data_IF_788066409439
#
_entry.id   IF_788066409439
#
_cell.length_a   1.000
_cell.length_b   1.000
_cell.length_c   1.000
_cell.angle_alpha   90.00
_cell.angle_beta   90.00
_cell.angle_gamma   90.00
#
_symmetry.space_group_name_H-M   'P 1'
#
loop_
_entity.id
_entity.type
_entity.pdbx_description
1 polymer ?
#
# COMPACT_ATOMS: atom_id res chain seq x y z
N UNK A 1 -12.84 -2.69 9.41
CA UNK A 1 -12.97 -1.70 8.72
C UNK A 1 -14.26 -1.62 8.01
N UNK A 2 -14.86 -0.64 8.16
CA UNK A 2 -15.91 -0.33 7.61
C UNK A 2 -15.30 -0.04 5.91
N UNK A 3 -16.14 0.14 4.75
CA UNK A 3 -15.86 -0.09 3.45
C UNK A 3 -15.56 1.39 3.12
N UNK A 4 -15.97 2.27 3.97
CA UNK A 4 -15.23 3.23 3.68
C UNK A 4 -14.04 3.82 4.26
N UNK A 5 -13.41 3.09 5.15
CA UNK A 5 -12.01 3.27 5.81
C UNK A 5 -11.31 2.44 5.36
N UNK A 6 -11.69 1.00 4.74
CA UNK A 6 -10.76 0.27 3.39
C UNK A 6 -10.54 1.30 2.48
N UNK A 7 -11.59 1.58 1.69
CA UNK A 7 -11.26 2.37 0.41
C UNK A 7 -9.92 3.38 0.58
N UNK A 8 -10.27 4.40 1.55
CA UNK A 8 -8.97 5.30 1.81
C UNK A 8 -7.97 5.01 2.64
N UNK A 9 -7.87 3.51 3.47
CA UNK A 9 -6.44 3.05 3.21
C UNK A 9 -6.22 2.37 1.81
N UNK A 10 -6.80 1.66 1.51
CA UNK A 10 -5.81 0.84 -0.43
C UNK A 10 -5.99 2.48 -0.93
N UNK A 11 -6.19 3.52 -0.89
CA UNK A 11 -5.78 4.87 -1.69
C UNK A 11 -4.72 5.29 -1.24
N UNK A 12 -4.49 5.77 0.27
CA UNK A 12 -3.20 6.26 0.82
C UNK A 12 -2.23 5.35 0.21
N UNK A 13 -2.24 3.98 0.22
CA UNK A 13 -1.07 3.21 0.03
C UNK A 13 -0.85 3.16 -1.39
N UNK A 14 -2.06 2.96 -2.62
CA UNK A 14 -2.39 3.55 -4.11
C UNK A 14 -1.13 4.91 -4.15
N UNK A 15 -1.64 6.18 -3.51
CA UNK A 15 -0.83 7.52 -3.43
C UNK A 15 0.44 7.17 -3.09
N UNK A 16 0.96 7.03 -1.89
CA UNK A 16 2.57 6.64 -1.78
C UNK A 16 3.34 5.68 -2.36
N UNK A 17 2.66 4.68 -2.93
CA UNK A 17 3.59 3.79 -4.07
C UNK A 17 3.63 4.32 -4.63
N UNK A 18 3.04 5.29 -5.71
CA UNK A 18 2.88 6.05 -6.94
C UNK A 18 3.93 7.42 -6.85
N UNK A 19 3.90 8.39 -5.46
CA UNK A 19 5.04 9.20 -5.11
C UNK A 19 6.64 8.78 -5.16
N UNK A 20 6.48 7.64 -4.14
CA UNK A 20 7.67 6.87 -3.76
C UNK A 20 8.62 5.92 -5.57
N UNK A 21 7.25 5.44 -6.34
CA UNK A 21 7.56 4.96 -7.81
C UNK A 21 8.40 6.71 -8.31
N UNK A 22 7.67 7.49 -8.61
CA UNK A 22 7.93 8.93 -9.05
C UNK A 22 9.29 8.95 -8.93
N UNK A 23 10.16 8.49 -7.68
CA UNK A 23 10.88 9.26 -7.48
C UNK A 23 12.43 7.87 -7.83
N UNK A 24 12.15 7.17 -7.72
CA UNK A 24 13.07 6.03 -7.80
C UNK A 24 12.25 5.06 -8.89
N UNK A 25 11.61 4.98 -9.36
CA UNK A 25 10.94 3.86 -10.66
C UNK A 25 9.94 4.57 -11.81
N UNK A 26 11.15 6.29 -12.06
CA UNK A 26 9.69 7.20 -12.85
C UNK A 26 9.71 6.37 -14.15
N UNK A 27 9.86 5.55 -14.98
CA UNK A 27 9.74 4.96 -15.98
C UNK A 27 8.87 4.42 -15.49
N UNK A 28 8.33 2.93 -14.93
CA UNK A 28 7.42 2.08 -14.09
C UNK A 28 6.52 2.74 -14.17
N UNK A 29 6.75 4.07 -13.26
CA UNK A 29 5.48 4.74 -13.10
C UNK A 29 4.48 5.24 -14.35
N UNK A 30 5.61 5.74 -15.65
CA UNK A 30 5.16 6.28 -16.51
C UNK A 30 3.84 5.42 -17.54
N UNK A 31 4.56 3.90 -17.64
CA UNK A 31 4.20 2.60 -18.34
C UNK A 31 2.76 2.03 -17.64
N UNK A 32 2.76 2.23 -15.90
CA UNK A 32 1.49 2.09 -15.45
C UNK A 32 0.67 2.98 -15.44
N UNK A 33 1.01 3.99 -15.24
CA UNK A 33 -0.19 5.42 -15.59
C UNK A 33 -0.54 4.89 -17.22
N UNK A 34 -0.04 5.17 -18.09
CA UNK A 34 -0.25 4.65 -19.55
C UNK A 34 -1.01 3.27 -20.20
N UNK A 35 -1.27 2.35 -18.75
CA UNK A 35 -1.74 1.04 -18.85
C UNK A 35 -3.06 1.39 -18.39
N UNK A 36 -3.59 2.09 -17.49
CA UNK A 36 -5.06 2.56 -16.75
C UNK A 36 -4.70 2.38 -15.58
N UNK A 37 -3.78 3.01 -15.15
CA UNK A 37 -3.25 2.58 -13.70
C UNK A 37 -3.56 1.39 -12.49
N UNK A 38 -3.68 0.06 -13.39
CA UNK A 38 -4.33 -1.36 -12.64
C UNK A 38 -4.18 -1.09 -11.14
N UNK A 39 -5.05 -1.69 -10.56
CA UNK A 39 -5.17 -1.71 -9.12
C UNK A 39 -5.40 -3.17 -8.49
N UNK A 40 -5.00 -4.01 -8.01
CA UNK A 40 -5.78 -5.36 -7.77
C UNK A 40 -5.31 -5.13 -5.83
N UNK A 41 -7.06 -5.55 -5.29
CA UNK A 41 -6.93 -5.07 -3.83
C UNK A 41 -7.34 -6.69 -3.27
N UNK A 42 -6.23 -7.08 -2.36
CA UNK A 42 -6.50 -8.32 -1.51
C UNK A 42 -6.58 -8.48 0.01
N UNK A 43 -6.75 -9.19 0.42
CA UNK A 43 -6.72 -9.21 1.96
C UNK A 43 -5.81 -10.37 2.57
N UNK A 44 -5.18 -9.97 3.37
CA UNK A 44 -4.31 -10.18 4.40
C UNK A 44 -4.88 -10.80 5.00
N UNK A 45 -4.48 -12.25 5.91
CA UNK A 45 -5.46 -12.81 7.19
C UNK A 45 -4.91 -12.22 8.14
N UNK A 46 -4.18 -11.52 8.35
CA UNK A 46 -3.33 -10.92 10.00
C UNK A 46 -2.36 -9.95 9.66
N UNK A 47 -1.60 -9.12 10.80
CA UNK A 47 -0.84 -8.27 10.51
C UNK A 47 0.56 -8.46 10.30
N UNK A 48 1.23 -9.73 11.05
CA UNK A 48 2.08 -10.40 10.27
C UNK A 48 2.21 -11.03 9.16
N UNK A 49 1.01 -11.33 8.57
CA UNK A 49 1.38 -11.84 6.90
C UNK A 49 1.42 -10.58 6.08
N UNK A 50 1.14 -9.27 6.37
CA UNK A 50 1.07 -8.30 6.16
C UNK A 50 2.33 -8.05 5.92
N UNK A 51 2.95 -7.64 7.42
CA UNK A 51 4.72 -7.57 7.39
C UNK A 51 5.35 -8.20 6.65
N UNK A 52 5.38 -9.50 6.66
CA UNK A 52 5.99 -10.70 6.01
C UNK A 52 5.87 -9.99 4.21
N UNK A 53 5.03 -9.98 3.93
CA UNK A 53 4.63 -9.39 2.24
C UNK A 53 5.49 -8.67 2.23
N UNK A 54 5.60 -7.12 2.99
CA UNK A 54 5.89 -5.98 3.15
C UNK A 54 7.67 -6.39 2.71
N UNK A 55 7.87 -6.96 3.87
CA UNK A 55 9.60 -7.20 4.17
C UNK A 55 9.86 -8.09 2.97
N UNK A 56 9.14 -8.86 2.00
CA UNK A 56 9.76 -9.94 0.64
C UNK A 56 9.44 -8.76 -0.54
N UNK A 57 8.44 -7.72 0.15
CA UNK A 57 8.51 -6.95 -1.61
C UNK A 57 9.53 -5.58 -0.74
N UNK A 58 10.50 -5.41 0.01
CA UNK A 58 11.17 -4.32 0.21
C UNK A 58 12.41 -5.17 -0.17
N UNK A 59 12.74 -6.28 -0.30
CA UNK A 59 14.03 -7.63 -0.29
C UNK A 59 14.16 -7.48 -1.76
N UNK A 60 13.43 -7.64 -2.65
CA UNK A 60 13.33 -7.62 -4.25
C UNK A 60 13.22 -6.37 -4.60
N UNK A 61 13.27 -5.15 -4.15
CA UNK A 61 13.43 -3.81 -4.41
C UNK A 61 11.77 -3.59 -5.05
N UNK A 62 10.75 -4.19 -4.72
CA UNK A 62 9.44 -3.57 -5.75
C UNK A 62 9.02 -2.45 -4.48
N UNK A 63 8.59 -1.52 -5.27
CA UNK A 63 8.04 -0.21 -4.78
C UNK A 63 6.61 -0.32 -3.93
N UNK A 64 6.69 -0.56 -2.02
CA UNK A 64 6.01 -0.89 -1.49
C UNK A 64 5.70 0.21 -0.61
N UNK A 65 4.58 0.72 -0.01
CA UNK A 65 4.25 0.85 1.49
C UNK A 65 3.58 0.31 2.31
N UNK A 66 3.47 0.47 3.93
CA UNK A 66 2.90 -0.20 3.96
C UNK A 66 2.14 1.38 5.04
N UNK A 67 1.13 1.34 5.10
CA UNK A 67 0.06 2.44 5.42
C UNK A 67 0.21 2.06 6.85
N UNK A 68 -0.08 2.98 7.78
CA UNK A 68 -0.35 2.86 9.67
C UNK A 68 -1.22 4.23 9.88
N UNK A 69 -2.29 3.50 10.20
CA UNK A 69 -3.33 3.96 10.72
C UNK A 69 -3.04 4.91 12.30
N UNK A 70 -3.61 6.17 12.34
CA UNK A 70 -2.76 6.69 14.20
C UNK A 70 -3.45 6.30 14.98
N UNK A 71 -4.67 5.63 14.38
CA UNK A 71 -5.71 5.03 15.14
C UNK A 71 -6.76 5.90 15.90
N UNK A 72 -6.83 7.17 15.25
CA UNK A 72 -8.11 7.91 16.27
C UNK A 72 -9.46 7.56 15.84
N UNK A 73 -9.88 6.97 15.30
CA UNK A 73 -11.15 6.01 14.53
C UNK A 73 -10.96 4.46 15.13
N UNK A 74 -10.97 3.72 14.31
CA UNK A 74 -11.63 2.57 14.44
C UNK A 74 -10.61 1.01 14.95
N UNK A 75 -9.39 1.30 14.69
CA UNK A 75 -8.47 0.17 15.49
C UNK A 75 -7.91 0.67 16.42
N UNK A 76 -7.93 0.00 17.80
CA UNK A 76 -7.24 0.26 19.14
C UNK A 76 -5.86 0.27 18.39
N UNK A 77 -4.92 1.43 19.01
CA UNK A 77 -2.84 0.54 19.31
C UNK A 77 -3.16 -0.14 19.99
N UNK A 78 -2.43 -1.03 19.12
CA UNK A 78 -1.56 -1.66 20.13
C UNK A 78 -0.63 -1.25 20.74
N UNK A 79 -0.16 -1.22 22.18
CA UNK A 79 1.17 -1.14 23.21
C UNK A 79 2.12 -1.27 22.16
#
# INVERSE_FOLDING_TARGET
MSKGKLAAQCSHAAVECALKAKRIRPNELSSWLENGARKIVVAAPNLDALKRLFGECQAEGLVSYMVRDAGHTEIPRVP
#
